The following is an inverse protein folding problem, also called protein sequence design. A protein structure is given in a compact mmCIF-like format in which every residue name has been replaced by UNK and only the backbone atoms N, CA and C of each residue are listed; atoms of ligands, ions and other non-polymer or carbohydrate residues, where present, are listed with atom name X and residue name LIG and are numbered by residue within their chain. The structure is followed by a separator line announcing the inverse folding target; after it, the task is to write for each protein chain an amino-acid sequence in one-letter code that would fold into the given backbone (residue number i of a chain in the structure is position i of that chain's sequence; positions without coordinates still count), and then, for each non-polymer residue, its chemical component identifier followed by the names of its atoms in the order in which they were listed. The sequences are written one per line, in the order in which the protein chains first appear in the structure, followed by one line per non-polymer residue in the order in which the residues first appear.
data_IF_543819101126
#
_entry.id   IF_543819101126
#
_cell.length_a   1.000
_cell.length_b   1.000
_cell.length_c   1.000
_cell.angle_alpha   90.00
_cell.angle_beta   90.00
_cell.angle_gamma   90.00
#
_symmetry.space_group_name_H-M   'P 1'
#
loop_
_entity.id
_entity.type
_entity.pdbx_description
1 polymer ?
#
# COMPACT_ATOMS: atom_id res chain seq x y z
N UNK A 1 -27.15 -7.30 -13.91
CA UNK A 1 -26.12 -6.85 -12.80
C UNK A 1 -26.58 -6.00 -11.50
N UNK A 2 -27.36 -5.69 -10.67
CA UNK A 2 -27.60 -4.17 -10.66
C UNK A 2 -28.04 -3.30 -9.79
N UNK A 3 -28.62 -4.23 -8.28
CA UNK A 3 -28.95 -3.67 -6.90
C UNK A 3 -28.30 -4.80 -6.11
N UNK A 4 -27.52 -5.97 -5.97
CA UNK A 4 -27.07 -6.77 -5.40
C UNK A 4 -25.60 -6.08 -5.63
N UNK A 5 -24.97 -5.88 -6.20
CA UNK A 5 -23.20 -5.44 -6.57
C UNK A 5 -23.44 -4.46 -6.22
N UNK A 6 -24.15 -3.10 -6.30
CA UNK A 6 -24.55 -2.02 -5.74
C UNK A 6 -24.54 -2.13 -3.78
N UNK A 7 -25.46 -2.92 -3.65
CA UNK A 7 -26.00 -2.74 -2.33
C UNK A 7 -24.75 -3.55 -1.30
N UNK A 8 -23.63 -4.21 -1.88
CA UNK A 8 -22.42 -4.51 -1.74
C UNK A 8 -21.57 -4.04 -1.45
N UNK A 9 -21.40 -3.16 -2.33
CA UNK A 9 -20.45 -1.84 -3.10
C UNK A 9 -21.26 -0.89 -1.59
N UNK A 10 -22.14 -0.38 -1.44
CA UNK A 10 -22.30 0.40 -0.68
C UNK A 10 -22.17 0.08 1.31
N UNK A 11 -22.67 -1.26 1.32
CA UNK A 11 -22.02 -1.79 2.63
C UNK A 11 -20.78 -1.89 2.57
N UNK A 12 -19.74 -1.77 1.60
CA UNK A 12 -18.47 -1.43 2.25
C UNK A 12 -18.01 -0.60 2.51
N UNK A 13 -18.80 0.82 1.88
CA UNK A 13 -18.11 2.68 2.03
C UNK A 13 -18.98 2.44 3.06
N UNK A 14 -19.73 2.08 3.52
CA UNK A 14 -20.42 2.17 5.22
C UNK A 14 -19.34 1.71 6.08
N UNK A 15 -18.95 0.61 5.77
CA UNK A 15 -17.85 0.40 6.82
C UNK A 15 -16.50 1.08 6.69
N UNK A 16 -16.53 1.82 5.79
CA UNK A 16 -15.24 3.07 5.75
C UNK A 16 -15.92 4.42 5.99
N UNK A 17 -15.51 4.85 7.37
CA UNK A 17 -16.13 6.13 8.51
C UNK A 17 -16.31 6.98 7.36
N UNK A 18 -15.40 7.71 6.33
CA UNK A 18 -15.42 8.01 5.88
C UNK A 18 -16.34 8.49 3.99
N UNK A 19 -16.80 7.51 4.07
CA UNK A 19 -17.80 7.24 2.76
C UNK A 19 -18.93 7.22 2.86
N UNK A 20 -19.74 7.05 4.12
CA UNK A 20 -20.84 6.76 5.08
C UNK A 20 -21.83 7.61 3.77
N UNK A 21 -21.76 9.03 3.80
CA UNK A 21 -22.39 9.98 2.85
C UNK A 21 -22.50 9.72 1.45
N UNK A 22 -21.69 9.16 0.69
CA UNK A 22 -22.00 8.65 -0.50
C UNK A 22 -23.07 8.34 -0.62
N UNK A 23 -24.01 8.47 -1.43
CA UNK A 23 -25.21 7.54 -2.19
C UNK A 23 -25.30 7.18 -4.16
N UNK A 24 -25.53 6.46 -4.39
CA UNK A 24 -25.62 6.00 -5.24
C UNK A 24 -26.87 6.17 -6.07
N UNK A 25 -26.66 7.82 -6.57
CA UNK A 25 -27.50 7.74 -7.74
C UNK A 25 -28.00 7.09 -8.57
N UNK A 26 -29.08 6.91 -9.77
CA UNK A 26 -29.59 6.10 -10.59
C UNK A 26 -28.54 6.27 -11.87
N UNK A 27 -27.79 7.49 -11.50
CA UNK A 27 -27.01 8.02 -12.69
C UNK A 27 -25.82 7.65 -12.10
N UNK A 28 -25.49 7.58 -11.07
CA UNK A 28 -24.31 7.37 -10.59
C UNK A 28 -23.81 5.84 -10.84
N UNK A 29 -24.72 4.73 -10.73
CA UNK A 29 -24.95 3.49 -10.94
C UNK A 29 -25.07 2.92 -12.94
N UNK A 30 -25.60 3.99 -13.51
CA UNK A 30 -25.53 3.96 -14.88
C UNK A 30 -24.18 4.51 -15.39
N UNK A 31 -23.37 5.40 -15.01
CA UNK A 31 -21.99 5.78 -15.48
C UNK A 31 -20.92 4.90 -15.05
N UNK A 32 -20.66 4.16 -13.37
CA UNK A 32 -19.92 2.82 -13.08
C UNK A 32 -20.55 1.62 -14.06
N UNK A 33 -21.31 1.07 -14.38
CA UNK A 33 -21.89 0.12 -15.18
C UNK A 33 -21.80 0.36 -16.34
N UNK A 34 -21.76 1.78 -17.01
CA UNK A 34 -21.03 1.89 -18.45
C UNK A 34 -19.66 1.09 -18.26
N UNK A 35 -18.74 2.19 -17.37
CA UNK A 35 -17.18 2.52 -17.60
C UNK A 35 -16.76 0.61 -17.62
N UNK A 36 -17.73 -0.18 -16.16
CA UNK A 36 -17.23 -1.62 -16.49
C UNK A 36 -17.29 -2.24 -17.57
N UNK A 37 -18.35 -2.26 -18.22
CA UNK A 37 -18.15 -2.45 -19.73
C UNK A 37 -17.77 -2.29 -20.62
N UNK A 38 -16.95 -0.47 -20.62
CA UNK A 38 -15.95 -0.30 -21.69
C UNK A 38 -15.00 -1.35 -21.10
N UNK A 39 -14.20 -1.22 -20.20
CA UNK A 39 -13.03 -1.95 -19.37
C UNK A 39 -12.89 -3.45 -20.16
N UNK A 40 -14.42 -4.22 -19.50
CA UNK A 40 -14.63 -5.48 -19.71
C UNK A 40 -14.29 -5.65 -21.53
N UNK A 41 -14.68 -5.14 -22.60
CA UNK A 41 -14.69 -4.58 -23.79
C UNK A 41 -13.12 -4.54 -24.25
N UNK A 42 -12.85 -3.80 -23.97
CA UNK A 42 -11.17 -3.32 -24.01
C UNK A 42 -10.38 -4.43 -23.69
N UNK A 43 -10.64 -5.13 -22.51
CA UNK A 43 -9.78 -6.46 -22.03
C UNK A 43 -10.32 -7.89 -23.07
N UNK A 44 -11.38 -8.01 -23.46
CA UNK A 44 -11.51 -8.51 -24.40
C UNK A 44 -11.19 -8.90 -25.44
N UNK A 45 -10.55 -7.84 -26.25
CA UNK A 45 -9.81 -7.69 -27.21
C UNK A 45 -8.47 -8.09 -27.26
N UNK A 46 -8.00 -7.22 -25.98
CA UNK A 46 -6.28 -7.94 -25.40
C UNK A 46 -6.15 -9.65 -25.31
N UNK A 47 -7.42 -10.09 -24.91
CA UNK A 47 -7.47 -11.46 -24.69
C UNK A 47 -7.19 -12.45 -26.01
N UNK A 48 -7.48 -11.82 -26.96
CA UNK A 48 -7.85 -13.20 -28.11
C UNK A 48 -6.25 -13.74 -28.96
N UNK A 49 -5.25 -13.62 -28.78
CA UNK A 49 -4.24 -13.69 -29.16
C UNK A 49 -3.68 -14.83 -29.12
N UNK A 50 -3.70 -15.62 -27.84
CA UNK A 50 -3.16 -16.68 -27.52
C UNK A 50 -4.21 -17.99 -26.80
N UNK A 51 -4.51 -19.45 -27.37
CA UNK A 51 -5.12 -19.98 -26.95
C UNK A 51 -4.32 -21.38 -27.75
N UNK A 52 -3.37 -22.36 -27.19
CA UNK A 52 -3.21 -23.57 -27.44
C UNK A 52 -3.99 -24.53 -25.91
N UNK A 53 -4.41 -25.59 -26.17
CA UNK A 53 -5.12 -26.61 -25.46
C UNK A 53 -3.91 -27.33 -24.23
N UNK A 54 -3.96 -26.81 -23.19
CA UNK A 54 -3.08 -27.44 -22.38
C UNK A 54 -4.19 -28.61 -21.68
N UNK A 55 -3.68 -30.09 -22.10
CA UNK A 55 -4.37 -31.72 -21.60
C UNK A 55 -4.91 -31.01 -20.25
N UNK A 56 -6.08 -32.60 -20.02
CA UNK A 56 -6.79 -32.56 -19.56
C UNK A 56 -6.18 -33.90 -18.14
N UNK A 57 -4.88 -33.93 -18.57
CA UNK A 57 -3.81 -34.93 -18.03
C UNK A 57 -3.41 -34.98 -16.30
N UNK A 58 -3.34 -33.76 -16.05
CA UNK A 58 -3.33 -32.55 -14.90
C UNK A 58 -3.92 -33.30 -13.83
N UNK A 59 -5.59 -32.85 -14.20
CA UNK A 59 -6.25 -32.86 -12.84
C UNK A 59 -6.44 -34.16 -12.62
N UNK A 60 -6.16 -35.35 -13.18
CA UNK A 60 -6.36 -36.67 -12.23
C UNK A 60 -5.38 -37.01 -11.62
N UNK A 61 -4.03 -36.53 -11.34
CA UNK A 61 -3.24 -36.75 -10.52
C UNK A 61 -3.39 -36.17 -9.05
N UNK A 62 -4.41 -34.73 -9.04
CA UNK A 62 -4.82 -33.93 -7.52
C UNK A 62 -5.65 -35.28 -6.92
N UNK A 63 -6.15 -35.28 -7.74
CA UNK A 63 -7.41 -36.36 -6.75
C UNK A 63 -7.42 -37.53 -6.22
N UNK A 64 -6.22 -38.37 -6.38
CA UNK A 64 -5.24 -39.24 -5.60
C UNK A 64 -4.57 -38.96 -4.45
N UNK A 65 -4.17 -37.73 -4.19
CA UNK A 65 -3.59 -37.45 -3.39
C UNK A 65 -4.03 -37.15 -1.96
N UNK A 66 -5.71 -36.44 -2.15
CA UNK A 66 -6.35 -36.71 -0.97
C UNK A 66 -6.97 -37.84 -0.05
N UNK A 67 -6.53 -39.30 -0.82
CA UNK A 67 -6.87 -39.74 -0.17
C UNK A 67 -6.03 -40.96 0.78
N UNK A 68 -4.87 -40.17 0.94
CA UNK A 68 -3.91 -40.87 1.69
C UNK A 68 -3.53 -40.16 3.05
N UNK A 69 -3.81 -38.73 3.01
CA UNK A 69 -3.73 -38.13 4.21
C UNK A 69 -4.58 -37.98 5.52
N UNK A 70 -6.15 -38.53 4.88
CA UNK A 70 -7.46 -37.77 5.43
C UNK A 70 -7.52 -39.73 7.06
N UNK A 71 -6.71 -40.18 6.96
CA UNK A 71 -6.55 -41.58 7.70
C UNK A 71 -5.64 -41.46 9.32
N UNK A 72 -4.98 -40.01 9.51
CA UNK A 72 -3.99 -39.85 10.57
C UNK A 72 -4.78 -39.38 11.83
N UNK A 73 -5.98 -38.71 11.53
CA UNK A 73 -6.38 -37.64 12.77
C UNK A 73 -7.77 -38.00 13.33
N UNK A 74 -7.41 -38.63 13.61
CA UNK A 74 -9.22 -38.57 15.04
C UNK A 74 -8.77 -39.17 16.19
N UNK A 75 -8.26 -38.41 17.34
CA UNK A 75 -8.08 -38.52 18.69
C UNK A 75 -7.70 -37.43 19.55
N UNK A 76 -8.87 -36.58 19.60
CA UNK A 76 -9.02 -36.16 21.21
C UNK A 76 -10.18 -35.38 21.37
N UNK A 77 -11.01 -35.12 21.74
CA UNK A 77 -12.00 -34.27 22.37
C UNK A 77 -12.03 -34.04 23.99
N UNK A 78 -12.28 -32.96 23.48
CA UNK A 78 -12.93 -31.93 24.90
C UNK A 78 -13.84 -30.80 24.14
N UNK A 79 -15.33 -30.79 25.32
CA UNK A 79 -16.50 -30.75 25.04
C UNK A 79 -15.55 -29.25 25.86
N UNK A 80 -16.03 -27.70 25.16
CA UNK A 80 -15.76 -26.74 25.92
C UNK A 80 -17.70 -25.99 25.69
N UNK A 81 -18.41 -26.21 26.74
CA UNK A 81 -19.60 -25.62 26.39
C UNK A 81 -19.64 -24.20 27.88
N UNK A 82 -19.82 -23.16 27.15
CA UNK A 82 -20.88 -21.57 27.75
C UNK A 82 -20.83 -20.76 28.52
N UNK A 83 -20.92 -19.99 28.19
CA UNK A 83 -21.62 -18.93 29.23
C UNK A 83 -20.57 -17.82 29.97
N UNK A 84 -20.69 -16.58 29.24
CA UNK A 84 -21.43 -15.18 29.34
C UNK A 84 -21.14 -14.46 30.93
N UNK A 85 -20.84 -13.27 30.49
CA UNK A 85 -20.92 -12.15 31.50
C UNK A 85 -20.85 -12.25 33.23
N UNK A 86 -19.47 -11.70 33.56
CA UNK A 86 -20.41 -10.76 34.55
C UNK A 86 -19.23 -9.71 34.74
N UNK A 87 -19.76 -8.75 34.79
CA UNK A 87 -19.07 -7.80 35.10
C UNK A 87 -18.70 -7.15 37.06
N UNK A 88 -17.91 -6.84 37.26
CA UNK A 88 -18.09 -6.02 38.70
C UNK A 88 -17.31 -4.45 38.81
N UNK A 89 -18.02 -3.79 38.46
CA UNK A 89 -17.50 -2.40 39.33
C UNK A 89 -17.39 -2.23 40.84
N UNK A 90 -16.42 -1.39 41.09
CA UNK A 90 -16.86 -0.28 42.17
C UNK A 90 -15.49 -0.47 43.02
N UNK A 91 -14.44 0.77 42.73
CA UNK A 91 -13.74 1.61 43.26
C UNK A 91 -12.50 1.84 44.06
N UNK A 92 -11.56 2.37 44.08
CA UNK A 92 -10.73 3.47 45.06
C UNK A 92 -9.66 2.95 45.54
N UNK A 93 -8.80 3.98 45.45
CA UNK A 93 -7.21 4.35 46.24
C UNK A 93 -5.72 3.69 45.48
N UNK A 94 -5.49 4.88 45.21
CA UNK A 94 -3.59 5.32 45.36
C UNK A 94 -3.12 4.34 45.92
N UNK A 95 -1.95 3.91 45.10
CA UNK A 95 -0.45 4.84 45.33
C UNK A 95 0.45 4.37 43.79
N UNK A 96 1.48 5.44 44.00
CA UNK A 96 2.17 5.67 43.18
C UNK A 96 2.91 4.55 42.27
N UNK A 97 2.63 5.00 40.60
CA UNK A 97 3.77 4.76 39.70
C UNK A 97 3.45 5.75 38.67
N UNK A 98 4.16 7.39 38.73
CA UNK A 98 3.71 7.62 37.36
C UNK A 98 5.27 8.10 36.44
N UNK A 99 5.70 7.11 36.39
CA UNK A 99 6.06 6.29 34.84
C UNK A 99 6.18 5.51 34.11
N UNK A 100 5.19 4.50 34.20
CA UNK A 100 4.93 3.35 33.61
C UNK A 100 3.75 3.76 32.40
N UNK A 101 2.68 5.05 33.19
CA UNK A 101 1.64 5.39 32.49
C UNK A 101 1.86 6.28 31.16
N UNK A 102 3.32 6.58 30.98
CA UNK A 102 3.25 7.90 29.59
C UNK A 102 3.47 6.54 28.45
N UNK A 103 3.76 5.43 28.48
CA UNK A 103 4.24 4.26 27.39
C UNK A 103 2.41 3.93 27.28
N UNK A 104 1.76 3.55 27.57
CA UNK A 104 0.26 3.04 27.54
C UNK A 104 -0.56 3.91 27.02
N UNK A 105 -0.04 5.52 27.31
CA UNK A 105 -0.76 6.31 26.48
C UNK A 105 -0.43 6.57 25.19
N UNK A 106 0.69 6.41 24.68
CA UNK A 106 1.24 6.22 23.77
C UNK A 106 1.04 5.08 22.71
N UNK A 107 0.03 4.18 22.57
CA UNK A 107 -0.14 3.07 22.23
C UNK A 107 -1.55 3.98 20.96
N UNK A 108 -1.26 3.84 19.68
CA UNK A 108 -2.34 4.31 18.65
C UNK A 108 -2.87 2.66 18.35
N UNK A 109 -4.35 3.24 18.08
CA UNK A 109 -4.90 2.50 17.85
C UNK A 109 -5.13 1.78 16.31
N UNK A 110 -5.49 1.14 16.03
CA UNK A 110 -5.68 0.98 14.55
C UNK A 110 -6.08 1.31 13.56
N UNK A 111 -7.40 2.47 13.79
CA UNK A 111 -8.35 2.92 13.37
C UNK A 111 -7.05 4.76 13.33
N UNK A 112 -6.53 4.90 14.26
CA UNK A 112 -5.45 6.30 13.72
C UNK A 112 -4.34 5.41 13.32
N UNK A 113 -3.43 4.45 13.41
CA UNK A 113 -3.04 4.28 12.02
C UNK A 113 -3.15 4.04 10.79
N UNK A 114 -4.47 3.77 10.48
CA UNK A 114 -4.97 3.43 9.05
C UNK A 114 -5.40 5.33 8.74
N UNK A 115 -5.71 5.70 9.95
CA UNK A 115 -5.85 7.65 9.36
C UNK A 115 -4.28 7.93 8.89
N UNK A 116 -3.74 7.88 10.19
CA UNK A 116 -1.91 8.46 10.13
C UNK A 116 -1.73 7.89 8.56
N UNK A 117 -1.65 6.91 7.77
CA UNK A 117 -1.11 6.41 6.36
C UNK A 117 -1.82 7.09 5.25
N UNK A 118 -3.12 7.06 6.17
CA UNK A 118 -3.83 7.78 4.52
C UNK A 118 -3.78 9.57 4.11
N UNK A 119 -3.33 9.98 5.43
CA UNK A 119 -2.71 11.34 6.01
C UNK A 119 -1.18 11.79 5.72
N UNK A 120 -0.52 10.68 5.18
CA UNK A 120 1.15 11.17 5.80
C UNK A 120 1.61 12.49 5.53
N UNK A 121 0.80 12.57 4.14
CA UNK A 121 1.51 14.35 3.82
C UNK A 121 1.37 15.29 4.67
N UNK A 122 0.39 14.96 5.51
CA UNK A 122 -0.17 16.28 6.16
C UNK A 122 0.62 16.27 8.00
N UNK A 123 1.86 15.49 7.65
CA UNK A 123 2.80 15.46 9.28
C UNK A 123 4.01 15.27 8.61
N UNK A 124 4.47 16.13 7.42
CA UNK A 124 5.65 16.56 7.41
C UNK A 124 6.08 17.46 6.00
N UNK A 125 7.35 18.20 6.25
CA UNK A 125 7.32 19.58 4.96
C UNK A 125 8.30 18.56 4.43
N UNK A 126 9.12 17.92 4.53
CA UNK A 126 10.40 17.46 3.85
C UNK A 126 10.84 16.61 3.74
N UNK A 127 10.80 15.84 2.67
CA UNK A 127 11.91 14.41 3.16
C UNK A 127 13.31 14.54 2.07
N UNK A 128 14.19 13.42 2.39
CA UNK A 128 15.41 12.63 1.69
C UNK A 128 15.56 11.54 2.49
N UNK A 129 15.27 10.95 0.67
CA UNK A 129 16.24 9.18 1.47
C UNK A 129 16.30 8.36 0.45
N UNK A 130 16.57 7.13 0.63
CA UNK A 130 16.89 6.12 -0.58
C UNK A 130 16.27 4.39 -0.05
N UNK A 131 15.75 4.03 -0.27
CA UNK A 131 14.93 2.85 -0.81
C UNK A 131 15.47 1.66 -1.38
N UNK A 132 15.03 0.71 -1.56
CA UNK A 132 14.77 -0.66 -3.19
C UNK A 132 13.61 -0.93 -2.97
N UNK A 133 13.18 -0.96 -3.89
CA UNK A 133 11.76 -1.58 -4.28
C UNK A 133 11.86 -2.82 -5.38
N UNK A 134 11.18 -4.16 -4.60
CA UNK A 134 10.99 -5.28 -5.74
C UNK A 134 9.51 -5.37 -6.04
N UNK A 135 9.42 -6.04 -7.19
CA UNK A 135 7.45 -6.84 -7.57
C UNK A 135 8.23 -7.83 -8.02
N UNK A 136 8.29 -9.15 -7.86
CA UNK A 136 7.85 -10.55 -8.67
C UNK A 136 7.11 -9.98 -10.30
N UNK A 137 6.17 -9.88 -10.11
CA UNK A 137 5.56 -10.02 -10.99
C UNK A 137 5.93 -9.39 -12.23
N UNK A 138 7.13 -8.60 -12.34
CA UNK A 138 7.69 -8.08 -13.39
C UNK A 138 9.10 -7.90 -13.56
N UNK A 139 9.04 -9.06 -12.29
CA UNK A 139 10.88 -8.95 -12.42
C UNK A 139 11.70 -7.88 -12.02
N UNK A 140 10.92 -6.81 -11.62
CA UNK A 140 11.51 -5.74 -11.16
C UNK A 140 12.04 -5.43 -10.13
N UNK A 141 13.91 -4.67 -9.96
CA UNK A 141 13.96 -4.36 -8.86
C UNK A 141 14.64 -2.96 -9.22
N UNK A 142 14.30 -2.18 -8.11
CA UNK A 142 14.56 -0.51 -8.15
C UNK A 142 15.25 0.45 -7.17
N UNK A 143 16.53 0.65 -7.26
CA UNK A 143 17.03 1.46 -6.33
C UNK A 143 16.69 3.01 -6.39
N UNK A 144 15.69 3.50 -5.52
CA UNK A 144 15.38 4.76 -5.46
C UNK A 144 15.97 5.80 -4.39
N UNK A 145 16.35 6.71 -5.05
CA UNK A 145 17.15 7.95 -4.10
C UNK A 145 15.88 9.54 -4.62
N UNK A 146 15.49 9.67 -3.58
CA UNK A 146 14.49 11.63 -3.64
C UNK A 146 15.14 12.17 -2.44
N UNK A 147 14.25 13.10 -2.77
CA UNK A 147 14.22 14.56 -1.79
C UNK A 147 13.09 15.47 -2.54
N UNK A 148 12.09 15.98 -1.07
CA UNK A 148 10.63 16.74 -1.88
C UNK A 148 10.67 17.56 -0.69
N UNK A 149 10.05 18.35 -1.32
CA UNK A 149 9.51 19.34 -0.34
C UNK A 149 7.65 19.81 -0.92
N UNK A 150 7.15 19.80 0.52
CA UNK A 150 5.49 20.06 0.38
C UNK A 150 5.35 21.43 0.80
N UNK A 151 6.06 22.20 1.07
CA UNK A 151 6.27 23.81 1.09
C UNK A 151 7.13 24.21 0.52
N UNK A 152 7.17 25.94 0.42
CA UNK A 152 7.60 26.86 -0.40
C UNK A 152 9.33 26.18 -0.63
N UNK A 153 10.15 26.20 -1.30
CA UNK A 153 9.66 25.83 -2.59
C UNK A 153 9.36 24.76 -3.05
N UNK A 154 8.03 24.27 -3.07
CA UNK A 154 7.16 23.14 -3.45
C UNK A 154 8.20 22.20 -4.26
N UNK A 155 8.33 21.41 -4.34
CA UNK A 155 8.87 20.63 -5.55
C UNK A 155 9.32 18.87 -4.84
N UNK A 156 9.98 18.43 -6.30
CA UNK A 156 11.22 17.48 -5.38
C UNK A 156 11.24 16.59 -7.21
N UNK A 157 12.31 15.59 -6.57
CA UNK A 157 13.30 14.95 -7.62
C UNK A 157 13.56 13.71 -6.82
N UNK A 158 13.33 12.87 -7.50
CA UNK A 158 13.83 11.30 -7.67
C UNK A 158 14.53 10.58 -8.85
N UNK A 159 15.70 9.69 -8.00
CA UNK A 159 16.11 8.73 -9.26
C UNK A 159 15.47 7.58 -9.24
N UNK A 160 15.44 6.55 -9.95
CA UNK A 160 15.50 5.57 -9.99
C UNK A 160 16.28 4.63 -11.09
N UNK A 161 16.86 3.48 -10.93
CA UNK A 161 17.68 2.10 -11.34
C UNK A 161 17.30 1.49 -11.16
N UNK A 162 17.16 0.94 -12.34
CA UNK A 162 16.22 -0.81 -12.39
C UNK A 162 17.10 -1.45 -12.98
N UNK A 163 16.77 -2.93 -12.28
CA UNK A 163 17.60 -4.00 -12.92
C UNK A 163 17.57 -4.53 -14.32
N UNK A 164 16.69 -3.79 -15.03
CA UNK A 164 16.19 -4.30 -16.68
C UNK A 164 16.69 -3.14 -16.99
N UNK A 165 17.92 -3.57 -17.87
CA UNK A 165 19.23 -3.03 -18.78
C UNK A 165 19.60 -1.29 -18.58
N UNK A 166 19.69 -1.03 -17.51
CA UNK A 166 20.64 0.19 -17.40
C UNK A 166 19.67 1.52 -17.91
N UNK A 167 18.45 1.31 -17.24
CA UNK A 167 17.58 2.87 -17.67
C UNK A 167 17.53 3.18 -16.13
N UNK A 168 18.44 4.33 -15.98
CA UNK A 168 18.49 4.69 -15.16
C UNK A 168 17.83 6.44 -15.43
N UNK A 169 16.21 6.49 -14.99
CA UNK A 169 15.20 7.13 -14.96
C UNK A 169 15.16 8.69 -13.91
N UNK A 170 14.99 9.59 -14.02
CA UNK A 170 15.19 11.05 -13.39
C UNK A 170 13.61 11.37 -13.17
N UNK A 171 13.40 11.95 -12.41
CA UNK A 171 11.66 12.90 -12.17
C UNK A 171 11.86 13.55 -11.19
N UNK A 172 11.17 14.63 -11.59
CA UNK A 172 11.57 15.93 -11.40
C UNK A 172 9.73 16.28 -11.28
N UNK A 173 9.34 17.40 -9.93
CA UNK A 173 8.41 18.45 -10.30
C UNK A 173 8.39 19.05 -9.78
N UNK A 174 7.62 20.60 -10.04
CA UNK A 174 7.76 21.19 -8.99
C UNK A 174 6.21 22.23 -9.33
N UNK A 175 5.77 23.32 -8.84
CA UNK A 175 4.33 24.04 -8.81
C UNK A 175 4.02 23.96 -10.30
N UNK A 176 4.40 23.80 -11.29
CA UNK A 176 4.27 24.27 -12.56
C UNK A 176 3.97 22.69 -13.54
N UNK A 177 4.99 22.09 -12.97
CA UNK A 177 5.21 21.15 -14.35
C UNK A 177 5.78 19.44 -13.68
N UNK A 178 5.69 18.46 -14.24
CA UNK A 178 6.55 16.94 -13.96
C UNK A 178 7.60 16.86 -15.20
N UNK A 179 8.33 16.28 -14.87
CA UNK A 179 9.06 15.67 -16.53
C UNK A 179 9.51 14.33 -15.72
N UNK A 180 9.32 13.33 -16.59
CA UNK A 180 10.20 12.01 -16.37
C UNK A 180 11.30 12.19 -17.12
N UNK A 181 12.17 11.76 -16.79
CA UNK A 181 13.53 11.97 -17.75
C UNK A 181 14.30 10.74 -18.01
N UNK A 182 14.73 10.04 -19.11
CA UNK A 182 15.06 9.04 -19.42
C UNK A 182 16.85 9.40 -19.85
N UNK A 183 17.57 8.88 -18.99
CA UNK A 183 19.15 9.18 -18.70
C UNK A 183 19.94 8.52 -20.14
N UNK A 184 19.55 7.48 -20.49
CA UNK A 184 19.61 6.43 -21.07
C UNK A 184 20.01 7.04 -22.66
N UNK A 185 18.62 7.21 -23.04
CA UNK A 185 18.18 7.75 -24.15
C UNK A 185 18.35 9.06 -24.64
N UNK A 186 18.70 10.21 -23.47
CA UNK A 186 18.43 11.50 -23.40
C UNK A 186 16.77 11.62 -23.86
N UNK A 187 16.34 11.61 -23.15
CA UNK A 187 14.97 11.90 -24.02
C UNK A 187 14.27 12.19 -22.54
N UNK A 188 13.05 12.67 -22.66
CA UNK A 188 12.20 13.36 -21.63
C UNK A 188 10.76 14.09 -22.41
N UNK A 189 9.69 13.46 -21.16
CA UNK A 189 8.33 13.67 -21.06
C UNK A 189 8.12 14.91 -20.38
N UNK A 190 7.36 15.90 -20.90
CA UNK A 190 7.14 16.83 -19.55
C UNK A 190 5.78 17.53 -19.92
N UNK A 191 4.83 17.66 -18.79
CA UNK A 191 3.29 17.48 -18.42
C UNK A 191 3.17 18.92 -17.59
N UNK A 192 1.81 19.26 -17.27
CA UNK A 192 1.78 20.08 -16.92
C UNK A 192 1.26 19.47 -15.10
N UNK A 193 1.68 20.50 -14.11
CA UNK A 193 1.31 19.99 -12.91
C UNK A 193 -0.06 20.21 -12.75
N UNK A 194 -1.13 19.49 -12.82
CA UNK A 194 -2.77 19.68 -13.13
C UNK A 194 -3.16 19.02 -11.35
N UNK A 195 -2.54 18.68 -10.82
CA UNK A 195 -2.60 17.92 -9.10
C UNK A 195 -1.93 18.55 -8.45
N UNK A 196 -1.74 18.73 -7.09
CA UNK A 196 -1.56 19.33 -6.14
C UNK A 196 -0.29 18.02 -5.35
N UNK A 197 -0.86 16.80 -5.75
CA UNK A 197 -0.19 15.26 -5.45
C UNK A 197 0.58 15.09 -6.42
N UNK A 198 1.93 15.25 -5.85
CA UNK A 198 3.24 15.38 -6.92
C UNK A 198 3.32 13.66 -6.98
N UNK A 199 2.86 12.64 -8.10
CA UNK A 199 3.18 11.27 -8.38
C UNK A 199 4.59 11.18 -8.99
N UNK A 200 5.57 11.20 -7.90
CA UNK A 200 7.00 10.94 -8.38
C UNK A 200 6.40 9.17 -8.01
N UNK A 201 6.20 9.10 -9.51
CA UNK A 201 6.42 7.38 -9.40
C UNK A 201 6.70 6.50 -8.53
N UNK A 202 7.68 6.45 -8.52
CA UNK A 202 8.74 5.65 -7.75
C UNK A 202 8.81 6.01 -5.49
N UNK A 203 8.80 7.01 -5.69
CA UNK A 203 8.07 7.82 -4.05
C UNK A 203 6.87 7.38 -3.66
N UNK A 204 5.79 6.91 -4.09
CA UNK A 204 4.47 6.89 -3.88
C UNK A 204 4.61 6.07 -3.08
N UNK A 205 4.92 4.86 -3.35
CA UNK A 205 5.25 3.23 -2.59
C UNK A 205 5.45 3.46 -1.22
N UNK A 206 6.27 4.61 -0.37
CA UNK A 206 6.60 4.82 0.75
C UNK A 206 6.06 6.35 1.29
N UNK A 207 6.20 7.14 0.50
CA UNK A 207 6.05 8.89 1.20
C UNK A 207 4.76 9.28 1.21
N UNK A 208 3.96 8.31 0.16
CA UNK A 208 2.38 8.72 0.29
C UNK A 208 1.39 7.14 0.34
N UNK A 209 0.96 6.36 1.58
CA UNK A 209 1.31 5.38 1.34
C UNK A 209 -0.60 5.19 1.57
N UNK A 210 -1.23 6.33 0.95
CA UNK A 210 -2.65 6.55 1.20
C UNK A 210 -3.18 5.11 0.11
N UNK A 211 -2.95 4.71 -0.74
CA UNK A 211 -3.81 3.62 -1.65
C UNK A 211 -2.93 1.84 -0.78
N UNK A 212 -2.07 2.30 -0.01
CA UNK A 212 -1.70 1.22 0.72
C UNK A 212 -2.90 1.03 2.19
N UNK A 213 -3.11 1.92 2.86
CA UNK A 213 -3.69 2.30 3.92
C UNK A 213 -5.08 1.42 3.33
N UNK A 214 -5.82 2.10 2.11
CA UNK A 214 -7.18 1.94 1.86
C UNK A 214 -7.40 0.51 1.03
N UNK A 215 -6.35 -0.29 0.51
CA UNK A 215 -6.55 -1.94 0.15
C UNK A 215 -5.86 -2.33 1.00
N UNK A 216 -5.21 -2.16 1.92
CA UNK A 216 -4.44 -3.54 2.97
C UNK A 216 -5.05 -3.38 4.17
N UNK A 217 -5.75 -1.94 4.65
CA UNK A 217 -6.25 -1.80 5.81
C UNK A 217 -7.33 -1.28 6.31
N UNK A 218 -8.57 -1.90 4.96
CA UNK A 218 -9.57 -2.07 4.16
C UNK A 218 -10.35 -2.88 5.89
N UNK A 219 -10.47 -3.59 6.14
CA UNK A 219 -10.61 -4.94 7.36
C UNK A 219 -10.31 -4.57 8.00
N UNK A 220 -10.09 -3.64 9.54
CA UNK A 220 -10.21 -3.97 10.94
C UNK A 220 -10.14 -5.25 11.36
N UNK A 221 -10.84 -5.88 10.99
CA UNK A 221 -10.72 -7.46 11.84
C UNK A 221 -9.46 -8.48 11.18
N UNK A 222 -8.93 -8.07 9.83
CA UNK A 222 -8.30 -8.80 8.95
C UNK A 222 -6.39 -8.76 9.34
N UNK A 223 -6.16 -7.38 10.15
CA UNK A 223 -4.62 -7.45 10.92
C UNK A 223 -4.96 -6.71 12.03
N UNK A 224 -3.78 -6.79 12.75
CA UNK A 224 -3.11 -6.38 13.98
C UNK A 224 -2.16 -5.85 14.06
N UNK A 225 -2.23 -4.88 15.27
CA UNK A 225 -0.46 -4.27 15.53
C UNK A 225 0.16 -5.37 16.52
N UNK A 226 1.50 -5.66 15.48
CA UNK A 226 2.39 -6.86 15.89
C UNK A 226 3.56 -5.73 17.27
N UNK A 227 3.74 -4.66 16.66
CA UNK A 227 4.61 -3.95 18.00
C UNK A 227 4.32 -2.69 17.72
N UNK A 228 4.30 -1.53 18.63
CA UNK A 228 4.37 -0.57 18.60
C UNK A 228 5.26 0.68 19.26
N UNK A 229 6.66 0.27 19.29
CA UNK A 229 7.52 0.52 20.00
C UNK A 229 8.74 -0.27 19.14
N UNK A 230 8.76 -0.26 17.83
CA UNK A 230 9.87 -0.70 17.41
C UNK A 230 11.07 0.47 16.56
N UNK A 231 12.14 0.34 16.51
CA UNK A 231 12.93 0.87 16.01
C UNK A 231 13.46 0.72 14.48
N UNK A 232 13.58 1.20 13.22
CA UNK A 232 13.78 1.33 11.98
C UNK A 232 14.81 2.12 11.66
N UNK A 233 15.99 2.64 11.27
CA UNK A 233 16.68 3.30 10.92
C UNK A 233 16.20 4.96 11.65
N UNK A 234 16.82 4.63 12.93
CA UNK A 234 16.60 5.49 13.91
C UNK A 234 15.25 6.01 14.04
N UNK A 235 14.44 5.94 13.38
CA UNK A 235 12.84 6.21 14.01
C UNK A 235 11.81 4.98 14.54
N UNK A 236 11.16 5.75 15.14
CA UNK A 236 9.83 4.77 16.24
C UNK A 236 8.69 4.02 14.87
N UNK A 237 8.54 3.04 14.86
CA UNK A 237 7.70 2.63 13.96
C UNK A 237 6.24 1.83 14.61
N UNK A 238 4.96 1.50 14.26
CA UNK A 238 4.66 0.50 14.29
C UNK A 238 4.48 -0.63 13.15
N UNK A 239 4.86 -1.80 13.55
CA UNK A 239 4.58 -3.17 12.99
C UNK A 239 3.30 -3.74 12.78
N UNK A 240 2.11 -3.82 11.76
CA UNK A 240 1.17 -4.34 11.57
C UNK A 240 1.79 -5.25 10.45
N UNK A 241 0.34 -6.39 10.73
CA UNK A 241 0.62 -7.83 9.68
C UNK A 241 -0.97 -8.06 9.84
N UNK A 242 -1.45 -8.46 8.51
CA UNK A 242 -2.51 -8.80 8.18
C UNK A 242 -3.04 -9.47 7.22
N UNK A 243 -4.23 -9.96 6.96
CA UNK A 243 -4.64 -10.94 5.59
C UNK A 243 -5.31 -10.24 4.54
N UNK A 244 -5.53 -10.08 3.61
CA UNK A 244 -6.20 -9.22 2.73
C UNK A 244 -7.82 -10.03 2.62
N UNK A 245 -8.64 -9.29 2.80
CA UNK A 245 -9.98 -9.80 2.05
C UNK A 245 -10.23 -10.56 0.50
N UNK A 246 -11.07 -11.69 0.46
CA UNK A 246 -11.17 -12.26 -0.82
C UNK A 246 -10.99 -11.15 -2.12
N UNK A 247 -12.15 -9.87 -1.69
CA UNK A 247 -11.61 -8.73 -2.91
C UNK A 247 -10.28 -8.12 -2.89
N UNK A 248 -9.40 -8.03 -1.77
CA UNK A 248 -8.49 -7.54 -1.89
C UNK A 248 -7.33 -8.48 -2.12
N UNK A 249 -7.49 -9.36 -2.05
CA UNK A 249 -6.53 -10.76 -2.57
C UNK A 249 -6.89 -10.84 -4.43
N UNK A 250 -8.15 -10.80 -5.06
CA UNK A 250 -8.18 -10.52 -6.07
C UNK A 250 -7.60 -9.55 -6.98
N UNK A 251 -7.96 -8.26 -5.70
CA UNK A 251 -7.21 -7.09 -6.38
C UNK A 251 -5.57 -6.19 -6.75
N UNK A 252 -5.35 -6.93 -5.26
CA UNK A 252 -3.87 -6.76 -5.39
C UNK A 252 -2.64 -8.14 -5.83
N UNK A 253 -3.29 -9.32 -5.86
CA UNK A 253 -2.92 -10.44 -6.46
C UNK A 253 -2.28 -10.93 -5.16
N UNK A 254 -2.51 -10.62 -3.95
CA UNK A 254 -1.78 -10.98 -2.52
C UNK A 254 -2.46 -11.32 -1.59
N UNK A 255 -1.86 -12.10 -1.19
CA UNK A 255 -2.52 -13.11 0.40
C UNK A 255 -2.52 -12.12 1.47
N UNK A 256 -1.58 -11.98 2.30
CA UNK A 256 -1.21 -11.21 3.33
C UNK A 256 -0.39 -10.47 2.93
N UNK A 257 0.40 -9.11 4.00
CA UNK A 257 1.20 -7.79 4.30
C UNK A 257 1.66 -8.09 5.59
N UNK A 258 2.82 -7.36 5.64
CA UNK A 258 3.20 -6.64 7.09
C UNK A 258 4.23 -5.19 6.37
N UNK A 259 3.53 -4.46 7.21
CA UNK A 259 3.81 -2.57 7.31
C UNK A 259 4.72 -2.53 8.47
N UNK A 260 6.03 -1.81 8.26
CA UNK A 260 6.78 -0.93 9.35
C UNK A 260 6.34 0.71 8.90
N UNK A 261 5.36 0.91 9.48
CA UNK A 261 4.88 2.64 9.55
C UNK A 261 5.31 3.55 10.59
N UNK A 262 6.06 4.86 9.85
CA UNK A 262 6.28 5.86 10.97
C UNK A 262 5.48 5.91 12.04
N UNK A 263 5.99 6.15 13.13
CA UNK A 263 4.82 6.66 14.22
C UNK A 263 4.52 8.12 14.35
N UNK A 264 5.43 9.16 13.68
CA UNK A 264 4.93 10.54 13.96
C UNK A 264 4.80 10.82 12.51
N UNK A 265 4.84 10.45 11.01
CA UNK A 265 4.51 10.73 9.64
C UNK A 265 3.47 10.30 9.51
N UNK A 266 3.41 8.55 9.41
CA UNK A 266 3.04 7.70 8.92
C UNK A 266 2.99 6.69 7.85
N UNK A 267 4.61 7.40 7.07
CA UNK A 267 5.21 6.95 6.05
C UNK A 267 5.71 5.50 6.26
N UNK A 268 5.68 5.10 4.95
CA UNK A 268 6.09 3.06 4.82
C UNK A 268 7.28 2.96 4.74
N UNK A 269 8.02 3.15 5.91
CA UNK A 269 9.51 2.86 5.71
C UNK A 269 9.80 1.45 5.56
N UNK A 270 9.06 0.53 5.69
CA UNK A 270 9.21 -0.92 4.93
C UNK A 270 7.88 -1.74 4.80
N UNK A 271 7.82 -2.61 3.84
CA UNK A 271 6.58 -2.74 3.64
C UNK A 271 6.67 -4.53 2.86
N UNK A 272 6.21 -5.75 3.37
CA UNK A 272 6.45 -6.83 2.84
C UNK A 272 4.91 -7.23 2.32
N UNK A 273 4.46 -7.72 0.86
CA UNK A 273 3.51 -7.95 0.49
C UNK A 273 3.67 -9.56 0.09
N UNK A 274 2.97 -10.41 0.34
CA UNK A 274 3.11 -12.08 0.19
C UNK A 274 1.99 -12.22 -0.72
N UNK A 275 2.37 -13.52 -1.71
CA UNK A 275 1.65 -14.53 -2.05
C UNK A 275 0.58 -15.21 -1.47
N UNK A 276 0.18 -16.00 -2.22
CA UNK A 276 -0.77 -17.44 -1.80
C UNK A 276 0.00 -18.41 -1.33
N UNK A 277 1.27 -18.77 -1.62
CA UNK A 277 2.28 -19.58 -1.62
C UNK A 277 3.12 -18.78 -0.26
N UNK A 278 2.86 -17.74 0.07
CA UNK A 278 3.78 -17.30 1.15
C UNK A 278 4.94 -16.22 0.50
N UNK A 279 5.64 -16.65 -0.49
CA UNK A 279 6.66 -15.95 -1.28
C UNK A 279 6.30 -14.65 -1.34
N UNK A 280 7.40 -13.40 -1.21
CA UNK A 280 7.35 -12.37 -1.00
C UNK A 280 6.98 -11.83 -2.94
N UNK A 281 5.92 -11.06 -2.78
CA UNK A 281 5.53 -10.80 -4.02
C UNK A 281 5.71 -9.26 -4.60
N UNK A 282 6.00 -8.16 -3.59
CA UNK A 282 5.87 -7.30 -3.62
C UNK A 282 6.77 -6.40 -2.01
N UNK A 283 7.88 -5.93 -2.40
CA UNK A 283 8.81 -5.16 -1.29
C UNK A 283 9.11 -3.85 -1.25
N UNK A 284 9.20 -3.21 -0.28
CA UNK A 284 9.96 -1.89 -0.41
C UNK A 284 10.86 -1.88 1.38
N UNK A 285 12.15 -1.80 0.71
CA UNK A 285 13.32 -1.33 1.78
C UNK A 285 13.81 -0.11 2.21
N UNK A 286 13.27 0.45 3.27
CA UNK A 286 14.31 1.82 3.22
C UNK A 286 15.98 1.54 3.61
N UNK A 287 17.20 2.14 3.08
CA UNK A 287 17.70 2.50 3.95
C UNK A 287 18.48 3.80 4.18
N UNK A 288 17.54 4.81 3.96
CA UNK A 288 17.82 6.02 4.62
C UNK A 288 16.64 6.70 4.53
N UNK A 289 15.93 7.62 5.64
CA UNK A 289 14.80 8.56 5.30
C UNK A 289 15.32 9.56 6.59
N UNK A 290 15.64 10.48 6.45
CA UNK A 290 15.65 11.99 6.78
C UNK A 290 13.97 12.83 6.58
N UNK A 291 13.20 13.45 8.34
CA UNK A 291 12.28 14.26 7.85
C UNK A 291 12.53 15.36 8.29
N UNK A 292 11.84 16.45 7.83
CA UNK A 292 11.60 17.71 8.41
C UNK A 292 13.06 18.13 8.82
N UNK A 293 14.34 17.93 7.89
CA UNK A 293 15.51 18.52 8.06
C UNK A 293 15.45 19.60 6.55
N UNK A 294 16.42 20.83 7.37
CA UNK A 294 16.93 22.00 6.65
C UNK A 294 17.22 20.83 5.10
N UNK A 295 16.75 21.00 3.85
CA UNK A 295 17.28 20.70 2.49
C UNK A 295 17.99 21.35 1.78
N UNK A 296 19.15 21.33 1.58
CA UNK A 296 19.62 22.14 0.39
C UNK A 296 19.28 22.88 -0.58
N UNK A 297 19.03 23.87 -0.84
CA UNK A 297 18.62 24.20 -1.85
C UNK A 297 18.56 23.82 -3.26
N UNK A 298 17.65 23.48 -4.11
CA UNK A 298 17.84 22.46 -4.94
C UNK A 298 16.76 22.72 -6.22
N UNK A 299 17.26 22.98 -7.22
CA UNK A 299 16.89 23.55 -8.25
C UNK A 299 15.60 22.45 -8.87
N UNK A 300 14.22 22.39 -8.70
CA UNK A 300 13.14 21.01 -8.90
C UNK A 300 13.39 21.29 -10.51
N UNK A 301 13.68 22.02 -11.57
CA UNK A 301 13.81 21.83 -12.59
C UNK A 301 15.00 21.16 -13.05
N UNK A 302 14.95 20.00 -14.81
CA UNK A 302 16.02 19.29 -14.82
C UNK A 302 16.67 20.44 -16.09
N UNK A 303 18.18 20.07 -15.92
CA UNK A 303 19.34 20.57 -17.09
C UNK A 303 18.96 19.59 -18.43
N UNK A 304 17.94 19.99 -19.19
CA UNK A 304 17.44 19.15 -20.45
C UNK A 304 18.26 19.14 -21.73
N UNK A 305 19.59 20.19 -21.46
CA UNK A 305 20.31 20.62 -22.51
C UNK A 305 20.68 19.14 -23.20
N UNK A 306 20.31 18.78 -24.47
CA UNK A 306 21.02 17.47 -25.27
C UNK A 306 19.96 16.91 -24.90
N UNK A 307 19.02 16.33 -24.52
CA UNK A 307 17.89 15.95 -24.16
C UNK A 307 17.07 16.31 -25.31
N UNK A 308 15.96 14.96 -26.02
CA UNK A 308 14.89 15.17 -27.17
C UNK A 308 13.39 14.99 -26.25
N UNK A 309 12.52 16.01 -26.18
CA UNK A 309 11.40 16.16 -26.29
C UNK A 309 10.36 14.68 -26.48
N UNK A 310 9.41 14.05 -25.91
CA UNK A 310 8.94 12.91 -26.48
C UNK A 310 7.39 13.72 -25.99
N UNK A 311 7.16 15.05 -26.37
CA UNK A 311 5.91 15.19 -26.67
C UNK A 311 5.03 16.05 -27.98
#
# INVERSE_FOLDING_TARGET
MDDEFFQSLKQRMDNSSELTKVEFTKESKERVLEKLHRTNDENLQKRNRWRGPISFALTAILLLGTGYFGLGVIKNGNQFNSSSENNPSISEKNDSSNESNKEERNQLTKKAIKKLMMHAEENFTTAKGEFTYHRSSVDLNEEVQFKLSLEDPFGGYATSRSNHEGNESSYYFNEDYIWEVDESDKTYFKADNQDVEPLLKPVTQSIFPRKMAIDYLASMDLWSIEEQNAELNGREVFIIAGELSDYGKELNAADSFRFWVDKETGILIQYEIYGMDGDIIDSLYTKTLEVDKDLEEFDYEPDLKGYRSLD
#
